data_IF_424375478273
#
_entry.id   IF_424375478273
#
_cell.length_a   1.000
_cell.length_b   1.000
_cell.length_c   1.000
_cell.angle_alpha   90.00
_cell.angle_beta   90.00
_cell.angle_gamma   90.00
#
_symmetry.space_group_name_H-M   'P 1'
#
loop_
_entity.id
_entity.type
_entity.pdbx_description
1 polymer ?
#
# COMPACT_ATOMS: atom_id res chain seq x y z
N UNK A 1 -14.22 -18.71 -6.81
CA UNK A 1 -14.57 -17.00 -6.87
C UNK A 1 -13.40 -16.18 -7.50
N UNK A 2 -14.21 -15.65 -8.38
CA UNK A 2 -12.91 -14.72 -9.34
C UNK A 2 -13.15 -13.47 -8.74
N UNK A 3 -11.52 -12.97 -8.65
CA UNK A 3 -11.76 -11.80 -7.92
C UNK A 3 -12.46 -10.55 -8.33
N UNK A 4 -12.87 -9.50 -7.59
CA UNK A 4 -13.36 -8.71 -8.25
C UNK A 4 -12.80 -7.84 -9.16
N UNK A 5 -12.73 -7.76 -10.50
CA UNK A 5 -11.81 -6.40 -11.20
C UNK A 5 -11.90 -5.49 -10.62
N UNK A 6 -10.76 -4.33 -10.59
CA UNK A 6 -10.04 -3.66 -9.88
C UNK A 6 -11.45 -2.27 -11.17
N UNK A 7 -12.10 -1.02 -10.44
CA UNK A 7 -12.47 -0.53 -11.33
C UNK A 7 -11.59 0.12 -12.14
N UNK A 8 -11.87 0.07 -13.62
CA UNK A 8 -11.13 0.73 -14.67
C UNK A 8 -10.43 2.48 -13.95
N UNK A 9 -9.50 2.39 -13.95
CA UNK A 9 -9.02 3.97 -13.02
C UNK A 9 -9.52 4.61 -14.28
N UNK A 10 -10.26 5.95 -13.08
CA UNK A 10 -10.49 6.99 -14.05
C UNK A 10 -10.07 7.61 -15.32
N UNK A 11 -10.03 7.32 -16.47
CA UNK A 11 -9.37 7.83 -17.82
C UNK A 11 -9.44 9.15 -17.44
N UNK A 12 -8.40 9.92 -17.47
CA UNK A 12 -7.93 11.09 -17.02
C UNK A 12 -8.32 11.90 -18.88
N UNK A 13 -9.24 12.05 -18.99
CA UNK A 13 -10.48 12.59 -19.91
C UNK A 13 -9.98 13.76 -20.00
N UNK A 14 -8.65 14.94 -20.25
CA UNK A 14 -8.63 16.19 -20.58
C UNK A 14 -7.56 17.03 -19.68
N UNK A 15 -6.75 17.36 -20.10
CA UNK A 15 -5.78 18.89 -19.58
C UNK A 15 -4.70 18.69 -18.66
N UNK A 16 -5.06 17.61 -17.33
CA UNK A 16 -4.17 17.88 -16.39
C UNK A 16 -3.28 17.13 -16.40
N UNK A 17 -3.03 15.71 -16.97
CA UNK A 17 -1.21 15.10 -17.47
C UNK A 17 -0.97 14.48 -18.25
N UNK A 18 -1.20 15.56 -20.02
CA UNK A 18 -0.10 15.65 -20.62
C UNK A 18 0.92 15.84 -20.11
N UNK A 19 1.21 14.48 -20.50
CA UNK A 19 3.12 14.92 -19.84
C UNK A 19 3.66 14.53 -21.47
N UNK A 20 3.46 14.54 -22.78
CA UNK A 20 4.05 14.00 -23.87
C UNK A 20 4.30 14.74 -23.96
N UNK A 21 4.12 16.71 -24.07
CA UNK A 21 4.66 17.93 -24.34
C UNK A 21 5.45 18.66 -23.59
N UNK A 22 5.43 17.91 -22.75
CA UNK A 22 6.21 18.59 -21.23
C UNK A 22 7.09 17.83 -20.08
N UNK A 23 8.12 18.16 -19.65
CA UNK A 23 8.66 17.22 -18.79
C UNK A 23 7.79 17.26 -17.09
N UNK A 24 7.43 15.62 -16.86
CA UNK A 24 6.84 15.49 -15.50
C UNK A 24 7.41 16.93 -14.82
N UNK A 25 6.52 17.49 -13.64
CA UNK A 25 6.68 18.71 -12.45
C UNK A 25 6.34 17.98 -11.28
N UNK A 26 6.37 18.70 -10.35
CA UNK A 26 5.95 18.64 -8.63
C UNK A 26 4.31 18.67 -8.76
N UNK A 27 3.28 19.43 -9.50
CA UNK A 27 2.54 19.52 -9.44
C UNK A 27 2.09 17.85 -10.11
N UNK A 28 2.75 17.42 -10.90
CA UNK A 28 1.78 15.87 -11.46
C UNK A 28 2.10 14.85 -10.21
N UNK A 29 3.12 15.03 -9.39
CA UNK A 29 3.73 14.10 -8.57
C UNK A 29 2.03 14.05 -7.36
N UNK A 30 1.18 15.19 -7.24
CA UNK A 30 0.53 15.44 -6.76
C UNK A 30 -0.95 14.76 -6.95
N UNK A 31 -1.28 15.04 -8.34
CA UNK A 31 -1.95 14.47 -9.37
C UNK A 31 -2.15 13.15 -9.49
N UNK A 32 -0.94 12.56 -9.51
CA UNK A 32 -0.73 11.12 -9.29
C UNK A 32 -1.20 10.71 -8.10
N UNK A 33 -0.98 11.18 -7.22
CA UNK A 33 -1.18 10.46 -5.35
C UNK A 33 -2.84 10.40 -5.82
N UNK A 34 -3.45 11.85 -5.86
CA UNK A 34 -4.57 11.55 -5.66
C UNK A 34 -5.86 10.77 -6.70
N UNK A 35 -4.98 10.69 -7.84
CA UNK A 35 -5.71 9.82 -9.43
C UNK A 35 -5.97 8.56 -8.87
N UNK A 36 -4.53 7.79 -7.97
CA UNK A 36 -4.39 6.49 -7.41
C UNK A 36 -5.14 6.36 -6.08
N UNK A 37 -5.67 7.57 -5.56
CA UNK A 37 -5.98 7.70 -4.17
C UNK A 37 -5.23 6.64 -3.06
N UNK A 38 -4.00 7.40 -2.84
CA UNK A 38 -3.10 7.10 -2.11
C UNK A 38 -2.43 8.17 -1.21
N UNK A 39 -2.14 7.51 -0.17
CA UNK A 39 -1.65 8.65 0.85
C UNK A 39 -0.05 8.67 0.70
N UNK A 40 0.50 9.64 1.02
CA UNK A 40 1.76 10.28 1.04
C UNK A 40 2.68 9.15 0.82
N UNK A 41 2.77 8.38 2.11
CA UNK A 41 3.76 7.58 2.39
C UNK A 41 3.61 6.54 1.22
N UNK A 42 2.50 5.70 0.73
CA UNK A 42 2.22 5.11 -0.69
C UNK A 42 2.85 5.54 -1.69
N UNK A 43 2.91 6.94 -1.99
CA UNK A 43 2.94 7.40 -2.97
C UNK A 43 5.23 7.98 -3.00
N UNK A 44 5.18 8.32 -2.20
CA UNK A 44 6.53 8.05 -1.41
C UNK A 44 7.20 6.68 -1.82
N UNK A 45 6.27 5.67 -1.57
CA UNK A 45 7.12 4.18 -1.62
C UNK A 45 6.80 4.24 -3.10
N UNK A 46 5.62 4.33 -3.80
CA UNK A 46 5.62 3.98 -5.17
C UNK A 46 6.53 4.56 -6.32
N UNK A 47 6.95 5.76 -5.42
CA UNK A 47 8.17 6.31 -6.62
C UNK A 47 9.25 6.63 -5.83
N UNK A 48 9.97 6.06 -4.50
CA UNK A 48 11.08 5.90 -4.32
C UNK A 48 11.63 7.27 -3.48
N UNK A 49 10.51 8.05 -3.12
CA UNK A 49 10.92 9.40 -2.12
C UNK A 49 11.07 9.37 -0.66
N UNK A 50 11.72 10.30 -0.48
CA UNK A 50 12.12 10.65 0.95
C UNK A 50 11.29 11.73 1.14
N UNK A 51 10.30 11.44 2.18
CA UNK A 51 9.58 13.11 2.79
C UNK A 51 10.63 14.88 2.64
N UNK A 52 11.82 14.45 2.61
CA UNK A 52 12.30 15.95 2.15
C UNK A 52 12.46 16.10 0.65
N UNK A 53 12.29 14.92 -0.51
CA UNK A 53 11.88 15.25 -2.02
C UNK A 53 10.49 15.29 -1.95
N UNK A 54 9.83 15.14 -1.30
CA UNK A 54 8.30 14.82 -1.71
C UNK A 54 7.89 16.17 -1.78
N UNK A 55 8.45 17.15 -0.26
CA UNK A 55 8.44 18.33 -0.06
C UNK A 55 8.51 19.34 -0.83
N UNK A 56 10.44 19.13 -1.26
CA UNK A 56 10.79 19.92 -2.38
C UNK A 56 9.86 19.98 -3.48
N UNK A 57 9.06 18.53 -3.75
CA UNK A 57 8.23 18.71 -5.06
C UNK A 57 6.78 19.60 -4.99
N UNK A 58 6.62 19.49 -3.57
CA UNK A 58 5.12 20.23 -3.33
C UNK A 58 5.78 21.77 -3.21
N UNK A 59 6.71 22.04 -2.77
CA UNK A 59 7.16 23.67 -2.52
C UNK A 59 7.53 24.14 -3.81
N UNK A 60 7.93 23.69 -4.86
CA UNK A 60 8.27 23.65 -6.96
C UNK A 60 7.29 23.08 -7.26
N UNK A 61 6.50 23.27 -7.67
CA UNK A 61 4.95 22.56 -8.12
C UNK A 61 4.97 22.44 -9.66
N UNK A 62 5.47 23.62 -9.85
CA UNK A 62 5.76 24.21 -11.63
C UNK A 62 7.06 23.85 -12.44
N UNK A 63 7.94 23.77 -11.39
CA UNK A 63 9.35 23.05 -11.80
C UNK A 63 9.54 21.87 -12.48
N UNK A 64 10.33 21.00 -13.60
CA UNK A 64 10.69 20.00 -13.94
C UNK A 64 11.37 19.37 -12.47
N UNK A 65 10.87 17.97 -12.53
CA UNK A 65 11.62 17.01 -11.23
C UNK A 65 12.75 17.10 -11.40
N UNK A 66 13.51 17.56 -10.51
CA UNK A 66 14.84 17.07 -10.70
C UNK A 66 15.49 15.78 -10.55
N UNK A 67 14.69 14.96 -10.29
CA UNK A 67 14.84 13.34 -10.98
C UNK A 67 15.00 12.38 -11.48
N UNK A 68 15.51 12.17 -12.67
CA UNK A 68 14.99 11.56 -14.27
C UNK A 68 14.39 10.29 -13.80
N UNK A 69 14.59 9.40 -13.14
CA UNK A 69 14.21 8.09 -12.58
C UNK A 69 12.58 8.44 -12.10
N UNK A 70 12.27 9.44 -11.33
CA UNK A 70 11.32 9.78 -10.60
C UNK A 70 10.12 10.55 -11.98
N UNK A 71 11.33 11.06 -12.55
CA UNK A 71 10.26 12.08 -13.65
C UNK A 71 9.67 11.01 -14.92
N UNK A 72 10.51 9.64 -14.89
CA UNK A 72 9.97 8.89 -16.02
C UNK A 72 9.08 7.86 -15.36
N UNK A 73 8.80 7.89 -14.29
CA UNK A 73 7.90 6.83 -13.29
C UNK A 73 6.98 7.26 -13.46
N UNK A 74 6.77 8.72 -12.68
CA UNK A 74 5.06 9.58 -13.22
C UNK A 74 4.71 9.74 -14.74
N UNK A 75 5.71 9.35 -15.63
CA UNK A 75 5.33 9.36 -17.04
C UNK A 75 4.60 8.43 -17.08
N UNK A 76 5.43 7.08 -16.84
CA UNK A 76 4.90 5.46 -16.44
C UNK A 76 3.55 5.52 -16.46
N UNK A 77 3.45 5.52 -14.93
CA UNK A 77 2.32 5.47 -14.19
C UNK A 77 1.42 6.72 -14.60
N UNK A 78 1.33 7.37 -15.34
CA UNK A 78 0.81 8.25 -16.30
C UNK A 78 -0.23 8.23 -17.35
N UNK A 79 1.08 7.31 -18.54
CA UNK A 79 0.33 6.73 -19.99
C UNK A 79 0.28 5.38 -19.57
N UNK A 80 0.89 4.27 -18.72
CA UNK A 80 -0.10 3.25 -18.83
C UNK A 80 -0.29 2.62 -17.22
N UNK A 81 -1.59 3.78 -16.88
CA UNK A 81 -1.56 2.85 -15.18
C UNK A 81 -1.77 1.53 -14.68
N UNK A 82 -2.15 0.75 -15.79
CA UNK A 82 -1.94 -0.51 -15.50
C UNK A 82 -1.17 -1.19 -15.22
N UNK A 83 0.39 -0.44 -15.61
CA UNK A 83 1.31 -0.93 -14.64
C UNK A 83 1.60 -0.92 -13.28
N UNK A 84 0.66 -0.21 -12.48
CA UNK A 84 0.65 0.16 -11.13
C UNK A 84 1.31 -1.22 -9.96
N UNK A 85 2.52 -1.31 -9.74
CA UNK A 85 2.62 -2.99 -9.08
C UNK A 85 2.59 -2.29 -7.24
N UNK A 86 1.51 -1.90 -7.00
CA UNK A 86 1.33 -1.79 -5.15
C UNK A 86 0.00 -2.83 -5.27
N UNK A 87 0.93 -3.60 -4.21
CA UNK A 87 0.36 -4.72 -4.09
C UNK A 87 -1.49 -4.87 -3.54
N UNK A 88 -2.19 -5.11 -3.62
CA UNK A 88 -3.37 -4.95 -2.95
C UNK A 88 -3.58 -5.21 -1.69
N UNK A 89 -3.49 -4.56 -0.42
CA UNK A 89 -3.30 -5.09 0.76
C UNK A 89 -4.46 -5.43 1.10
N UNK A 90 -4.22 -6.25 2.18
CA UNK A 90 -6.11 -6.88 2.97
C UNK A 90 -6.26 -5.80 4.00
N UNK A 91 -7.76 -5.27 3.90
CA UNK A 91 -8.26 -4.72 5.09
C UNK A 91 -8.07 -4.93 6.36
N UNK A 92 -7.85 -4.57 7.62
CA UNK A 92 -7.77 -4.79 8.61
C UNK A 92 -8.90 -6.42 9.25
N UNK A 93 -9.96 -5.85 8.52
CA UNK A 93 -11.19 -7.12 8.88
C UNK A 93 -10.34 -8.15 8.19
N UNK A 94 -10.10 -7.76 7.16
CA UNK A 94 -9.72 -9.53 6.13
C UNK A 94 -8.36 -10.34 6.61
N UNK A 95 -7.51 -9.55 7.52
CA UNK A 95 -6.37 -10.08 8.30
C UNK A 95 -6.73 -11.27 9.58
N UNK A 96 -7.68 -11.04 10.67
CA UNK A 96 -7.71 -12.27 11.24
C UNK A 96 -8.34 -13.35 10.45
N UNK A 97 -9.68 -13.19 9.86
CA UNK A 97 -9.85 -14.47 9.36
C UNK A 97 -8.60 -14.78 7.68
N UNK A 98 -7.65 -14.08 7.10
CA UNK A 98 -6.68 -15.04 6.70
C UNK A 98 -5.88 -15.48 7.16
N UNK A 99 -5.68 -14.84 8.56
CA UNK A 99 -4.72 -15.79 9.42
C UNK A 99 -5.17 -17.08 10.09
N UNK A 100 -6.14 -17.01 10.27
CA UNK A 100 -6.49 -18.12 11.01
C UNK A 100 -6.90 -18.82 9.91
N UNK A 101 -6.89 -19.05 8.75
CA UNK A 101 -7.01 -19.92 7.58
C UNK A 101 -5.84 -20.19 6.91
N UNK A 102 -4.84 -19.10 7.11
CA UNK A 102 -3.76 -19.91 6.78
C UNK A 102 -2.43 -19.82 7.50
N UNK A 103 -2.56 -19.78 8.70
CA UNK A 103 -1.15 -20.39 9.59
C UNK A 103 -1.62 -21.83 10.24
N UNK A 104 -2.72 -22.86 10.21
CA UNK A 104 -2.62 -24.08 10.12
C UNK A 104 -1.92 -24.71 9.27
N UNK A 105 -2.34 -24.14 7.78
CA UNK A 105 -1.25 -24.76 6.65
C UNK A 105 0.20 -24.41 6.31
N UNK A 106 0.49 -23.08 7.15
CA UNK A 106 2.09 -22.71 7.39
C UNK A 106 2.90 -24.09 7.90
N UNK A 107 3.72 -24.91 6.90
CA UNK A 107 4.86 -25.39 7.05
C UNK A 107 6.31 -24.41 7.39
N UNK A 108 6.20 -22.97 7.65
CA UNK A 108 7.18 -21.99 7.98
C UNK A 108 7.16 -21.84 9.64
N UNK A 109 7.78 -22.39 10.51
CA UNK A 109 8.66 -21.72 11.89
C UNK A 109 7.97 -21.36 12.96
N UNK A 110 6.50 -20.50 12.60
CA UNK A 110 5.93 -19.48 13.21
C UNK A 110 5.50 -20.49 14.76
N UNK A 111 5.04 -21.64 14.59
CA UNK A 111 4.80 -22.75 15.40
C UNK A 111 6.45 -23.20 16.24
N UNK A 112 7.28 -23.31 15.57
CA UNK A 112 8.61 -23.83 16.27
C UNK A 112 9.23 -22.41 17.06
N UNK A 113 9.04 -20.84 16.60
CA UNK A 113 9.62 -19.71 17.52
C UNK A 113 8.83 -19.75 18.42
N UNK A 114 7.51 -19.43 18.64
CA UNK A 114 6.55 -19.59 19.57
C UNK A 114 5.95 -20.88 19.97
N UNK A 115 6.17 -21.29 20.66
CA UNK A 115 5.18 -22.60 21.49
C UNK A 115 4.03 -22.18 21.61
N UNK A 116 3.21 -21.62 20.91
CA UNK A 116 1.74 -20.79 21.13
C UNK A 116 1.28 -21.65 19.92
N UNK A 117 -0.38 -22.39 20.30
CA UNK A 117 -0.72 -22.47 19.45
C UNK A 117 -1.56 -21.40 18.82
N UNK A 118 -2.04 -21.53 17.03
CA UNK A 118 -2.74 -20.81 16.57
C UNK A 118 -3.91 -20.16 16.96
N UNK A 119 -4.29 -18.91 16.49
CA UNK A 119 -5.95 -18.84 17.25
C UNK A 119 -6.01 -17.04 17.67
N UNK A 120 -6.84 -16.28 17.91
CA UNK A 120 -6.93 -14.43 18.14
C UNK A 120 -5.50 -14.45 18.92
N UNK A 121 -5.60 -15.25 20.02
CA UNK A 121 -4.15 -14.85 21.26
C UNK A 121 -2.96 -14.73 20.43
N UNK A 122 -2.91 -15.57 19.58
CA UNK A 122 -1.28 -15.78 19.00
C UNK A 122 -1.19 -14.56 17.58
N UNK A 123 -2.70 -14.05 17.23
CA UNK A 123 -2.48 -12.68 16.36
C UNK A 123 -2.44 -11.79 17.34
N UNK A 124 -2.91 -11.74 18.06
CA UNK A 124 -2.88 -10.17 18.92
C UNK A 124 -1.47 -10.15 19.48
N UNK A 125 -0.39 -11.28 19.80
CA UNK A 125 0.72 -11.26 20.16
C UNK A 125 1.68 -10.95 19.00
N UNK A 126 0.93 -11.39 17.66
CA UNK A 126 1.89 -10.96 16.38
C UNK A 126 2.33 -9.91 16.46
N UNK A 127 1.03 -8.75 16.81
CA UNK A 127 0.15 -7.97 16.14
C UNK A 127 0.68 -6.77 17.30
N UNK A 128 1.18 -6.62 18.30
CA UNK A 128 2.25 -5.99 19.18
C UNK A 128 1.68 -6.11 20.62
N UNK A 129 2.52 -6.31 20.92
CA UNK A 129 2.85 -5.93 22.33
C UNK A 129 2.32 -6.81 23.62
N UNK A 130 0.75 -7.15 23.67
CA UNK A 130 0.03 -7.44 24.21
C UNK A 130 -1.09 -8.01 24.01
N UNK A 131 -1.91 -9.37 24.70
CA UNK A 131 -3.29 -10.22 24.05
C UNK A 131 -4.09 -9.14 23.88
N UNK A 132 -4.67 -8.10 24.06
CA UNK A 132 -5.80 -7.39 23.71
C UNK A 132 -5.57 -6.70 22.68
N UNK A 133 -4.15 -6.40 22.10
CA UNK A 133 -4.21 -5.58 21.06
C UNK A 133 -5.06 -5.63 19.64
N UNK A 134 -5.14 -7.24 19.57
CA UNK A 134 -5.95 -7.64 18.53
C UNK A 134 -7.20 -6.76 18.24
N UNK A 135 -8.05 -6.37 19.17
CA UNK A 135 -9.32 -6.10 19.38
C UNK A 135 -9.66 -4.91 18.62
N UNK A 136 -8.26 -3.71 18.02
CA UNK A 136 -7.96 -2.42 17.52
C UNK A 136 -8.17 -3.00 15.78
N UNK A 137 -7.80 -4.49 15.93
CA UNK A 137 -8.33 -4.93 14.12
C UNK A 137 -9.43 -5.93 13.92
N UNK A 138 -10.19 -6.34 15.30
CA UNK A 138 -11.40 -6.60 15.21
C UNK A 138 -12.99 -5.71 14.78
N UNK A 139 -12.74 -4.45 14.85
CA UNK A 139 -13.53 -3.73 14.91
C UNK A 139 -14.32 -3.23 13.29
N UNK A 140 -14.92 -3.95 12.94
CA UNK A 140 -15.55 -3.37 11.68
C UNK A 140 -15.74 -2.01 11.21
N UNK A 141 -16.11 -1.58 12.54
CA UNK A 141 -15.67 0.40 12.30
C UNK A 141 -14.86 0.68 12.64
N UNK A 142 -13.63 0.45 11.84
CA UNK A 142 -12.98 1.43 12.01
C UNK A 142 -12.56 2.58 11.40
N UNK A 143 -12.93 3.75 11.70
CA UNK A 143 -12.96 5.42 11.47
C UNK A 143 -11.72 5.52 11.21
N UNK A 144 -10.54 5.00 11.12
CA UNK A 144 -9.24 5.34 10.54
C UNK A 144 -8.50 4.44 9.86
N UNK A 145 -8.43 4.70 8.52
CA UNK A 145 -8.10 3.73 7.63
C UNK A 145 -5.86 3.12 8.55
N UNK A 146 -5.89 2.22 8.26
CA UNK A 146 -4.76 1.72 8.87
C UNK A 146 -3.31 2.57 8.07
N UNK A 147 -2.16 2.75 8.29
CA UNK A 147 -1.15 3.07 7.92
C UNK A 147 -0.32 2.18 6.81
N UNK A 148 0.11 2.64 6.03
CA UNK A 148 1.13 1.53 5.10
C UNK A 148 1.81 0.84 5.21
N UNK A 149 2.30 0.72 6.76
CA UNK A 149 3.25 0.04 7.34
C UNK A 149 2.03 -1.12 7.60
N UNK A 150 1.37 -0.89 8.06
CA UNK A 150 0.31 -2.04 8.83
C UNK A 150 -0.15 -2.83 7.33
N UNK A 151 -0.55 -2.54 6.27
CA UNK A 151 -0.84 -3.18 5.21
C UNK A 151 0.33 -3.98 4.41
N UNK A 152 1.43 -3.37 4.58
CA UNK A 152 2.92 -3.92 4.43
C UNK A 152 2.76 -5.15 5.23
N UNK A 153 2.56 -5.21 6.51
CA UNK A 153 2.92 -6.12 7.64
C UNK A 153 2.17 -7.31 6.77
N UNK A 154 0.72 -6.87 7.01
CA UNK A 154 -0.84 -8.25 6.67
C UNK A 154 -0.43 -8.63 5.30
N UNK A 155 0.05 -7.72 3.99
CA UNK A 155 0.63 -8.67 3.20
C UNK A 155 1.80 -9.62 3.33
N UNK A 156 2.61 -9.40 3.62
CA UNK A 156 4.00 -10.08 4.12
C UNK A 156 3.49 -11.32 5.07
N UNK A 157 2.69 -10.89 5.89
CA UNK A 157 2.00 -12.77 6.73
C UNK A 157 1.57 -13.53 5.91
N UNK A 158 0.38 -12.58 5.25
CA UNK A 158 -0.23 -13.43 3.97
C UNK A 158 0.61 -14.61 2.95
N UNK A 159 1.49 -14.00 2.67
CA UNK A 159 2.30 -14.26 1.91
C UNK A 159 3.34 -15.19 2.41
N UNK A 160 4.08 -15.06 3.83
CA UNK A 160 4.18 -16.31 4.72
C UNK A 160 3.92 -17.46 5.19
N UNK A 161 2.34 -17.02 5.33
CA UNK A 161 1.58 -18.17 5.58
C UNK A 161 1.18 -19.28 4.64
N UNK A 162 1.03 -18.48 3.33
CA UNK A 162 0.65 -19.33 2.01
C UNK A 162 1.42 -20.19 1.31
N UNK A 163 3.21 -20.03 1.82
CA UNK A 163 4.18 -20.99 1.22
C UNK A 163 4.88 -21.83 2.39
#
# INVERSE_FOLDING_TARGET
MTAPALPDPPRLDGEGFDLNLRPARGRDVLLLQQWFGLTQTETCYLLGLSVPKWNHYLEHPDEPLNDPTVALLVWLLATAPETRFLPTFPEPAEVLPLYLETAPHSTKRLGAIRKTKFGKTAFGLLLGREMTSVNRWLTESQERRPSPQVYRLLWVLRNLLLT
#
